data_IF_583800915618
#
_entry.id   IF_583800915618
#
_cell.length_a   1.000
_cell.length_b   1.000
_cell.length_c   1.000
_cell.angle_alpha   90.00
_cell.angle_beta   90.00
_cell.angle_gamma   90.00
#
_symmetry.space_group_name_H-M   'P 1'
#
loop_
_entity.id
_entity.type
_entity.pdbx_description
1 polymer ?
#
# COMPACT_ATOMS: atom_id res chain seq x y z
N UNK A 1 -5.25 8.68 17.43
CA UNK A 1 -6.37 9.93 16.55
C UNK A 1 -7.56 9.23 16.15
N UNK A 2 -8.68 9.50 16.05
CA UNK A 2 -9.52 8.97 15.05
C UNK A 2 -9.09 9.01 13.96
N UNK A 3 -9.56 8.03 13.28
CA UNK A 3 -9.44 7.61 11.54
C UNK A 3 -10.33 8.47 10.84
N UNK A 4 -11.72 8.68 11.47
CA UNK A 4 -12.64 9.57 10.92
C UNK A 4 -13.09 11.14 11.25
N UNK A 5 -11.86 10.92 12.13
CA UNK A 5 -11.98 12.65 12.27
C UNK A 5 -10.67 13.72 11.17
N UNK A 6 -9.56 12.74 10.28
CA UNK A 6 -8.91 13.06 9.39
C UNK A 6 -9.14 13.92 8.51
N UNK A 7 -8.52 14.95 8.61
CA UNK A 7 -8.80 16.20 6.67
C UNK A 7 -8.47 14.94 5.31
N UNK A 8 -7.45 13.96 5.68
CA UNK A 8 -7.51 13.58 4.85
C UNK A 8 -7.48 11.40 5.17
N UNK A 9 -8.18 11.36 4.41
CA UNK A 9 -8.37 10.19 4.33
C UNK A 9 -8.16 9.12 2.85
N UNK A 10 -7.29 8.13 3.36
CA UNK A 10 -6.50 7.07 2.08
C UNK A 10 -6.51 5.52 2.42
N UNK A 11 -6.57 4.80 1.86
CA UNK A 11 -6.62 3.50 1.24
C UNK A 11 -5.91 2.89 0.56
N UNK A 12 -5.11 1.85 1.18
CA UNK A 12 -4.52 0.84 0.43
C UNK A 12 -4.33 -0.82 0.87
N UNK A 13 -3.89 -1.53 -0.17
CA UNK A 13 -3.30 -2.73 0.34
C UNK A 13 -1.83 -2.87 0.60
N UNK A 14 -1.07 -3.46 1.11
CA UNK A 14 -0.23 -4.41 1.28
C UNK A 14 -0.11 -5.38 0.34
N UNK A 15 0.29 -5.37 -0.71
CA UNK A 15 0.00 -6.78 -1.61
C UNK A 15 1.25 -7.37 -1.63
N UNK A 16 0.85 -8.86 -1.31
CA UNK A 16 2.10 -9.93 -1.16
C UNK A 16 1.81 -10.88 -2.07
N UNK A 17 2.79 -11.51 -2.65
CA UNK A 17 2.76 -13.05 -3.40
C UNK A 17 4.37 -13.76 -2.45
N UNK A 18 3.72 -15.39 -3.38
CA UNK A 18 5.11 -15.91 -2.67
C UNK A 18 6.29 -15.65 -3.61
N UNK A 19 7.16 -16.03 -3.31
CA UNK A 19 8.61 -15.32 -4.22
C UNK A 19 8.81 -17.11 -4.57
N UNK A 20 9.62 -17.05 -5.75
CA UNK A 20 10.24 -18.02 -6.42
C UNK A 20 11.50 -18.94 -5.54
N UNK A 21 12.17 -18.33 -4.12
CA UNK A 21 12.76 -18.83 -3.47
C UNK A 21 11.92 -19.69 -2.17
N UNK A 22 10.23 -19.31 -2.27
CA UNK A 22 9.16 -19.73 -1.20
C UNK A 22 9.57 -18.41 -0.26
N UNK A 23 10.14 -17.19 0.02
CA UNK A 23 9.63 -16.06 0.64
C UNK A 23 8.32 -15.64 0.52
N UNK A 24 8.55 -14.51 1.39
CA UNK A 24 7.26 -13.79 0.89
C UNK A 24 7.93 -12.50 -0.06
N UNK A 25 7.47 -11.53 -1.09
CA UNK A 25 7.76 -10.70 -1.78
C UNK A 25 6.55 -9.77 -1.36
N UNK A 26 6.29 -8.47 -1.50
CA UNK A 26 5.77 -7.09 -1.43
C UNK A 26 5.73 -5.93 -2.66
N UNK A 27 4.91 -6.20 -3.34
CA UNK A 27 4.86 -4.80 -4.37
C UNK A 27 4.84 -3.26 -3.51
N UNK A 28 6.15 -2.96 -4.40
CA UNK A 28 6.05 -1.42 -3.90
C UNK A 28 6.32 -0.46 -5.45
N UNK A 29 5.12 0.98 -5.46
CA UNK A 29 4.96 1.60 -6.58
C UNK A 29 5.60 2.60 -6.39
N UNK A 30 6.59 2.43 -7.41
CA UNK A 30 7.23 4.18 -7.87
C UNK A 30 6.66 4.90 -8.81
N UNK A 31 6.23 6.40 -7.78
CA UNK A 31 5.70 7.61 -8.48
C UNK A 31 6.45 8.30 -8.82
N UNK A 32 6.60 8.39 -10.57
CA UNK A 32 7.67 9.83 -11.43
C UNK A 32 7.03 11.14 -10.73
N UNK A 33 5.74 11.25 -10.52
CA UNK A 33 5.85 12.61 -9.68
C UNK A 33 6.41 13.00 -8.35
N UNK A 34 6.95 12.21 -7.60
CA UNK A 34 7.49 12.48 -6.68
C UNK A 34 9.06 11.90 -6.64
N UNK A 35 9.29 11.01 -7.39
CA UNK A 35 10.54 10.38 -7.34
C UNK A 35 10.18 9.40 -6.12
N UNK A 36 9.59 8.77 -5.82
CA UNK A 36 9.42 7.94 -4.61
C UNK A 36 9.31 6.26 -4.64
N UNK A 37 9.15 5.66 -3.96
CA UNK A 37 8.59 4.73 -3.41
C UNK A 37 8.13 4.40 -2.22
N UNK A 38 6.63 4.12 -2.91
CA UNK A 38 5.63 3.63 -1.63
C UNK A 38 4.71 2.41 -2.00
N UNK A 39 4.05 1.97 -0.75
CA UNK A 39 2.69 1.25 -1.16
C UNK A 39 1.73 1.94 -1.71
N UNK A 40 0.80 0.80 -2.70
CA UNK A 40 -0.62 1.51 -3.45
C UNK A 40 -1.21 2.16 -2.49
N UNK A 41 -1.85 3.33 -2.65
CA UNK A 41 -2.66 3.61 -2.08
C UNK A 41 -3.23 5.04 -2.49
N UNK A 42 -4.45 5.44 -2.43
CA UNK A 42 -5.06 7.05 -3.12
C UNK A 42 -6.42 6.46 -2.19
N UNK A 43 -7.21 8.31 -2.07
CA UNK A 43 -7.91 8.80 -1.15
C UNK A 43 -9.25 7.99 -1.28
N UNK A 44 -10.15 8.02 -0.47
CA UNK A 44 -11.44 8.10 -0.26
C UNK A 44 -12.24 8.89 -1.00
N UNK A 45 -12.84 7.96 -1.66
CA UNK A 45 -14.47 8.68 -2.22
C UNK A 45 -15.81 9.64 -1.31
N UNK A 46 -16.12 10.33 -1.86
CA UNK A 46 -17.15 10.76 -0.79
C UNK A 46 -18.23 9.43 -0.90
N UNK A 47 -18.55 9.45 0.85
CA UNK A 47 -18.90 8.36 1.62
C UNK A 47 -18.36 6.45 0.96
N UNK A 48 -17.33 6.81 0.74
CA UNK A 48 -16.92 5.28 0.38
C UNK A 48 -16.09 4.19 1.46
N UNK A 49 -16.58 3.24 1.66
CA UNK A 49 -15.53 2.01 2.62
C UNK A 49 -14.52 2.31 2.60
N UNK A 50 -13.62 2.07 3.06
CA UNK A 50 -11.84 2.04 3.11
C UNK A 50 -11.89 0.95 2.66
N UNK A 51 -12.34 -0.23 2.74
CA UNK A 51 -12.09 -1.44 2.53
C UNK A 51 -11.98 -1.60 0.75
N UNK A 52 -13.23 -0.55 0.30
CA UNK A 52 -13.53 -0.49 -1.13
C UNK A 52 -12.83 0.33 -1.68
N UNK A 53 -11.76 1.30 -1.29
CA UNK A 53 -11.08 2.11 -1.55
C UNK A 53 -9.71 1.78 -1.27
N UNK A 54 -9.09 0.44 -0.27
CA UNK A 54 -8.64 0.04 -1.12
C UNK A 54 -8.42 -0.83 -1.85
N UNK A 55 -9.20 -2.01 -1.75
CA UNK A 55 -9.05 -2.14 -3.17
C UNK A 55 -9.36 -1.79 -4.75
N UNK A 56 -9.96 -0.99 -4.97
CA UNK A 56 -9.99 0.09 -6.03
C UNK A 56 -8.72 0.96 -6.28
N UNK A 57 -8.51 1.67 -5.13
CA UNK A 57 -6.96 2.48 -5.48
C UNK A 57 -5.84 0.94 -6.24
N UNK A 58 -5.53 0.17 -5.38
CA UNK A 58 -4.76 -1.17 -5.68
C UNK A 58 -4.51 -1.37 -6.68
N UNK A 59 -6.15 -1.78 -7.19
CA UNK A 59 -6.12 -2.11 -9.18
C UNK A 59 -6.10 -0.82 -9.54
N UNK A 60 -6.20 0.46 -9.40
CA UNK A 60 -6.45 1.62 -10.37
C UNK A 60 -4.79 1.75 -10.57
N UNK A 61 -4.17 1.78 -9.56
CA UNK A 61 -2.85 2.16 -9.33
C UNK A 61 -1.39 1.30 -9.88
N UNK A 62 -1.92 -0.15 -9.33
CA UNK A 62 -0.88 -1.49 -9.79
C UNK A 62 -1.18 -2.69 -10.42
N UNK A 63 -2.77 -2.43 -11.08
CA UNK A 63 -3.30 -3.46 -11.38
C UNK A 63 -3.77 -4.85 -11.08
N UNK A 64 -3.36 -5.01 -9.67
CA UNK A 64 -3.79 -5.93 -8.45
C UNK A 64 -5.06 -6.26 -7.84
N UNK A 65 -5.53 -7.64 -8.15
CA UNK A 65 -6.93 -7.77 -7.83
C UNK A 65 -6.57 -8.91 -6.70
N UNK A 66 -8.04 -8.84 -5.27
CA UNK A 66 -7.50 -10.05 -4.49
C UNK A 66 -8.71 -9.95 -3.89
N UNK A 67 -8.68 -10.87 -2.63
CA UNK A 67 -9.72 -10.36 -1.55
C UNK A 67 -8.54 -9.79 -0.32
N UNK A 68 -9.35 -8.76 0.48
CA UNK A 68 -8.42 -8.68 1.67
C UNK A 68 -8.54 -9.26 2.67
N UNK A 69 -6.89 -9.73 2.76
CA UNK A 69 -6.96 -10.41 4.16
C UNK A 69 -7.28 -9.44 5.56
N UNK A 70 -6.40 -9.67 6.84
CA UNK A 70 -6.86 -8.72 7.74
C UNK A 70 -6.13 -7.46 7.75
N UNK A 71 -6.48 -6.14 8.07
CA UNK A 71 -6.04 -4.84 8.38
C UNK A 71 -4.89 -4.69 8.97
N UNK A 72 -4.38 -3.58 8.68
CA UNK A 72 -2.91 -3.84 9.38
C UNK A 72 -2.80 -2.40 10.60
N UNK A 73 -2.54 -1.85 11.21
CA UNK A 73 -2.24 -0.63 12.13
C UNK A 73 -2.33 0.49 11.71
N UNK A 74 -2.89 1.24 11.89
CA UNK A 74 -3.54 2.34 10.76
C UNK A 74 -2.27 3.65 10.78
N UNK A 75 -1.71 4.19 9.44
CA UNK A 75 -0.48 5.20 9.86
C UNK A 75 -0.80 6.43 10.04
N UNK A 76 -0.81 7.51 10.42
CA UNK A 76 -1.18 8.85 10.95
C UNK A 76 0.23 9.60 10.83
N UNK A 77 -0.16 10.89 10.02
CA UNK A 77 1.26 11.90 9.71
C UNK A 77 0.42 12.91 9.36
N UNK A 78 1.11 13.90 9.10
CA UNK A 78 0.52 15.45 7.98
C UNK A 78 1.26 15.21 7.04
N UNK A 79 0.27 15.74 5.66
CA UNK A 79 0.62 15.61 4.08
C UNK A 79 1.10 16.98 3.99
N UNK A 80 1.62 16.99 2.59
CA UNK A 80 3.13 18.25 2.08
C UNK A 80 2.09 19.69 2.56
N UNK A 81 0.61 19.46 2.70
CA UNK A 81 -0.20 20.66 3.09
C UNK A 81 -0.51 20.49 4.21
N UNK A 82 -0.07 20.01 5.19
CA UNK A 82 0.48 20.53 6.80
C UNK A 82 -1.20 19.83 7.40
N UNK A 83 -1.90 18.96 6.76
CA UNK A 83 -3.55 18.32 6.94
C UNK A 83 -2.96 16.74 7.38
N UNK A 84 -3.93 16.68 8.70
CA UNK A 84 -3.86 15.82 9.08
C UNK A 84 -4.37 14.37 8.12
N UNK A 85 -3.78 13.75 8.17
CA UNK A 85 -3.64 12.22 7.26
C UNK A 85 -3.55 11.04 7.66
N UNK A 86 -4.83 10.09 7.24
CA UNK A 86 -4.75 8.58 7.72
C UNK A 86 -4.55 7.79 6.63
N UNK A 87 -4.52 6.60 6.52
CA UNK A 87 -3.84 5.54 5.84
C UNK A 87 -4.30 4.39 6.73
N UNK A 88 -4.80 3.34 5.67
CA UNK A 88 -5.75 2.42 6.47
C UNK A 88 -5.01 1.56 5.26
N UNK A 89 -4.65 0.43 5.82
CA UNK A 89 -3.90 -0.85 4.61
C UNK A 89 -4.30 -2.28 5.28
N UNK A 90 -4.46 -2.80 4.37
CA UNK A 90 -4.63 -4.12 4.17
C UNK A 90 -4.17 -5.14 3.84
N UNK A 91 -3.74 -6.74 4.29
CA UNK A 91 -2.72 -7.52 3.48
C UNK A 91 -3.74 -7.91 1.85
N UNK A 92 -3.45 -7.84 0.92
CA UNK A 92 -3.92 -8.42 0.38
C UNK A 92 -3.18 -9.98 -0.80
N UNK A 93 -3.22 -10.64 -1.12
CA UNK A 93 -2.28 -11.86 -2.01
C UNK A 93 -2.52 -11.39 -3.18
N UNK A 94 -1.45 -11.15 -3.94
CA UNK A 94 -1.73 -10.92 -5.45
C UNK A 94 -2.12 -12.09 -6.38
N UNK A 95 -2.15 -11.31 -7.57
CA UNK A 95 -2.50 -12.18 -8.71
C UNK A 95 -1.38 -12.22 -9.74
N UNK A 96 -1.47 -13.16 -10.67
CA UNK A 96 -0.21 -12.95 -11.72
C UNK A 96 -0.62 -11.70 -12.47
N UNK A 97 -1.59 -10.66 -12.40
CA UNK A 97 -1.73 -9.31 -13.23
C UNK A 97 -0.56 -9.54 -13.56
N UNK A 98 -0.40 -9.02 -14.78
CA UNK A 98 0.70 -7.55 -15.67
C UNK A 98 0.39 -6.03 -15.02
N UNK A 99 1.43 -5.82 -14.77
CA UNK A 99 1.32 -3.90 -14.53
C UNK A 99 1.45 -3.80 -15.73
N UNK A 100 0.69 -2.81 -15.91
CA UNK A 100 0.82 -1.19 -16.71
C UNK A 100 0.84 0.22 -16.83
N UNK A 101 2.37 0.74 -16.86
CA UNK A 101 2.09 2.04 -16.25
C UNK A 101 0.88 3.00 -16.44
N UNK A 102 0.54 4.03 -15.85
CA UNK A 102 -0.24 4.66 -15.55
C UNK A 102 0.23 6.14 -15.44
N UNK A 103 -0.40 7.17 -15.55
CA UNK A 103 0.14 8.57 -14.80
C UNK A 103 1.00 8.86 -13.12
N UNK A 104 -0.06 8.15 -12.66
CA UNK A 104 0.76 7.98 -11.34
C UNK A 104 1.59 7.15 -10.79
N UNK A 105 1.60 5.69 -11.17
CA UNK A 105 2.68 4.75 -11.18
C UNK A 105 3.29 4.80 -12.78
N UNK A 106 4.09 4.50 -12.68
CA UNK A 106 5.38 4.10 -14.24
C UNK A 106 6.05 2.63 -13.78
N UNK A 107 6.31 2.41 -12.61
CA UNK A 107 7.02 1.48 -11.98
C UNK A 107 6.42 0.44 -10.91
N UNK A 108 6.04 -0.74 -11.21
CA UNK A 108 6.02 -2.07 -9.74
C UNK A 108 7.09 -2.67 -9.76
N UNK A 109 7.64 -2.63 -8.81
CA UNK A 109 8.61 -3.78 -7.93
C UNK A 109 8.14 -4.96 -6.86
N UNK A 110 8.17 -6.02 -7.37
CA UNK A 110 7.93 -7.40 -6.14
C UNK A 110 9.74 -7.63 -5.61
N UNK A 111 9.53 -7.49 -4.46
CA UNK A 111 10.87 -7.30 -3.76
C UNK A 111 10.50 -8.43 -2.32
N UNK A 112 11.52 -8.81 -1.99
CA UNK A 112 11.58 -9.40 -0.43
C UNK A 112 11.30 -8.52 0.54
N UNK A 113 10.60 -8.57 1.90
CA UNK A 113 10.17 -7.73 2.87
C UNK A 113 11.79 -6.87 2.98
N UNK A 114 12.66 -7.79 3.42
CA UNK A 114 14.06 -6.83 3.69
C UNK A 114 14.05 -5.37 2.52
N UNK A 115 14.14 -5.84 1.27
CA UNK A 115 14.85 -5.17 0.41
C UNK A 115 13.82 -4.33 0.72
N UNK A 116 12.37 -3.93 0.56
CA UNK A 116 11.08 -3.39 0.43
C UNK A 116 11.35 -2.82 1.67
N UNK A 117 11.76 -2.74 2.66
CA UNK A 117 12.12 -1.86 3.94
C UNK A 117 13.41 -0.68 3.20
N UNK A 118 14.42 -1.29 2.83
CA UNK A 118 15.49 -0.35 2.41
C UNK A 118 15.04 0.72 1.12
N UNK A 119 14.02 0.08 0.29
CA UNK A 119 13.57 0.89 -0.99
C UNK A 119 12.45 1.72 -0.29
N UNK A 120 11.58 1.79 0.40
CA UNK A 120 10.71 2.44 0.47
C UNK A 120 11.36 3.87 1.27
N UNK A 121 10.73 5.04 0.82
CA UNK A 121 11.33 6.36 1.05
C UNK A 121 10.75 6.66 2.41
N UNK A 122 9.51 6.44 2.82
CA UNK A 122 8.94 6.98 4.18
C UNK A 122 9.16 5.79 4.99
N UNK A 123 9.60 6.06 6.45
CA UNK A 123 9.88 5.23 7.09
C UNK A 123 8.25 4.48 7.57
N UNK A 124 7.19 5.00 7.89
CA UNK A 124 5.97 4.80 7.96
C UNK A 124 5.73 3.66 7.37
N UNK A 125 6.15 3.67 6.13
CA UNK A 125 5.88 2.16 4.82
C UNK A 125 6.35 1.51 4.75
N UNK A 126 7.86 1.62 5.57
CA UNK A 126 8.60 0.44 6.47
C UNK A 126 8.12 0.06 7.82
N UNK A 127 7.56 0.51 8.32
CA UNK A 127 6.85 -0.18 9.70
C UNK A 127 5.60 -0.94 8.92
N UNK A 128 4.82 -0.42 7.78
CA UNK A 128 3.54 -0.66 7.49
C UNK A 128 4.02 -2.31 6.83
N UNK A 129 5.17 -2.14 6.34
CA UNK A 129 5.75 -4.21 5.87
C UNK A 129 6.23 -4.64 6.67
N UNK A 130 6.99 -4.33 7.87
CA UNK A 130 7.49 -5.21 8.85
C UNK A 130 6.04 -6.00 10.06
N UNK A 131 5.04 -4.89 10.29
CA UNK A 131 3.98 -5.39 10.60
C UNK A 131 3.24 -6.39 9.47
N UNK A 132 3.38 -5.99 8.42
CA UNK A 132 3.08 -6.70 7.02
C UNK A 132 3.65 -8.57 7.51
N UNK A 133 4.57 -8.71 7.32
CA UNK A 133 5.32 -9.57 7.44
C UNK A 133 5.34 -9.88 8.98
N UNK A 134 5.09 -9.60 9.82
CA UNK A 134 4.80 -10.51 11.15
C UNK A 134 3.54 -11.44 10.86
N UNK A 135 2.31 -10.66 10.50
CA UNK A 135 1.10 -10.81 10.25
C UNK A 135 0.89 -12.55 9.18
N UNK A 136 1.88 -12.00 8.25
CA UNK A 136 1.90 -13.31 7.61
C UNK A 136 2.80 -14.88 8.18
N UNK A 137 3.33 -14.08 9.41
CA UNK A 137 3.74 -15.71 9.56
C UNK A 137 3.35 -16.10 10.92
N UNK A 138 2.14 -15.38 11.05
CA UNK A 138 1.31 -16.20 12.16
C UNK A 138 -0.05 -17.23 11.50
#
# INVERSE_FOLDING_TARGET
MDPESAQVKAAGCVVWRNGSDGGIEIALAHRPQYDDWSLPKGKLENGEDWAVAALRETSEEIGQRGRLGPELPPVHYRDRKGRDKVVRYWLMKGDDAAFTPNDEVDEVRWTPVEAARERLTYPVDRDTVAAAAEKLRS
#
